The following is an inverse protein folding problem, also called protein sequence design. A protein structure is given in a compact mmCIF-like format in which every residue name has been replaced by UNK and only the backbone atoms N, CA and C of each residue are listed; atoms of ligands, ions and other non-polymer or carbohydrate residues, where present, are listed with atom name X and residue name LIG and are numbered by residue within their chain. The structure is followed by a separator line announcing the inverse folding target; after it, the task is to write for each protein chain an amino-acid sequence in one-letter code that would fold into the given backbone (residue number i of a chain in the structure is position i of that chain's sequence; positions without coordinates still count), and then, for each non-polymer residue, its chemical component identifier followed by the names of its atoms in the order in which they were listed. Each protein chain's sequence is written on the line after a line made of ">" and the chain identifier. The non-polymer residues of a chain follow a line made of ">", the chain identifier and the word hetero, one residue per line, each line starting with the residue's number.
data_IF_042981650480
#
_entry.id   IF_042981650480
#
_cell.length_a   1.000
_cell.length_b   1.000
_cell.length_c   1.000
_cell.angle_alpha   90.00
_cell.angle_beta   90.00
_cell.angle_gamma   90.00
#
_symmetry.space_group_name_H-M   'P 1'
#
loop_
_entity.id
_entity.type
_entity.pdbx_description
1 polymer ?
#
# COMPACT_ATOMS: atom_id res chain seq x y z
N UNK A 1 0.53 -3.49 -29.11
CA UNK A 1 -0.39 -2.47 -27.78
C UNK A 1 -0.22 -2.72 -26.50
N UNK A 2 0.22 -2.23 -25.81
CA UNK A 2 0.50 -2.47 -24.53
C UNK A 2 -0.07 -3.26 -23.70
N UNK A 3 0.22 -4.55 -22.95
CA UNK A 3 -0.23 -5.88 -22.54
C UNK A 3 -1.57 -4.96 -21.15
N UNK A 4 -0.66 -3.68 -20.54
CA UNK A 4 -1.57 -3.09 -19.46
C UNK A 4 -2.81 -1.88 -20.57
N UNK A 5 -2.89 -1.06 -21.22
CA UNK A 5 -4.04 -1.06 -22.10
C UNK A 5 -5.53 -1.80 -22.25
N UNK A 6 -4.80 -3.38 -22.78
CA UNK A 6 -5.40 -4.48 -23.29
C UNK A 6 -6.26 -4.81 -22.13
N UNK A 7 -5.74 -4.51 -20.68
CA UNK A 7 -5.98 -5.33 -19.70
C UNK A 7 -6.86 -4.19 -18.81
N UNK A 8 -7.30 -2.87 -19.21
CA UNK A 8 -7.50 -1.83 -18.74
C UNK A 8 -8.91 -1.51 -19.81
N UNK A 9 -9.00 -2.35 -21.04
CA UNK A 9 -10.07 -2.17 -21.57
C UNK A 9 -10.99 -3.66 -21.01
N UNK A 10 -10.35 -4.40 -21.15
CA UNK A 10 -11.21 -5.79 -20.31
C UNK A 10 -11.39 -5.65 -19.47
N UNK A 11 -10.82 -4.70 -18.24
CA UNK A 11 -11.62 -4.14 -17.07
C UNK A 11 -12.41 -3.71 -17.25
N UNK A 12 -12.91 -2.74 -18.39
CA UNK A 12 -14.10 -1.50 -18.10
C UNK A 12 -15.12 -2.40 -18.96
N UNK A 13 -14.90 -3.41 -20.13
CA UNK A 13 -16.08 -4.23 -20.41
C UNK A 13 -16.20 -5.06 -19.58
N UNK A 14 -15.18 -5.65 -18.78
CA UNK A 14 -16.30 -6.55 -17.46
C UNK A 14 -16.62 -6.27 -16.87
N UNK A 15 -16.59 -4.43 -16.19
CA UNK A 15 -17.26 -3.69 -15.66
C UNK A 15 -18.92 -3.14 -16.02
N UNK A 16 -18.47 -2.96 -17.40
CA UNK A 16 -19.71 -2.55 -18.10
C UNK A 16 -20.96 -3.75 -17.54
N UNK A 17 -20.07 -4.76 -18.38
CA UNK A 17 -20.80 -5.94 -18.11
C UNK A 17 -21.65 -6.08 -16.80
N UNK A 18 -20.75 -6.02 -15.87
CA UNK A 18 -21.29 -6.57 -14.62
C UNK A 18 -22.19 -5.65 -14.15
N UNK A 19 -22.52 -4.19 -14.54
CA UNK A 19 -23.19 -3.22 -14.01
C UNK A 19 -24.87 -2.96 -14.96
N UNK A 20 -24.58 -3.36 -16.19
CA UNK A 20 -26.04 -3.58 -17.25
C UNK A 20 -26.57 -4.90 -16.53
N UNK A 21 -25.85 -6.13 -16.06
CA UNK A 21 -25.92 -7.57 -15.24
C UNK A 21 -26.93 -7.09 -14.52
N UNK A 22 -26.28 -6.67 -13.81
CA UNK A 22 -26.72 -5.81 -11.80
C UNK A 22 -28.10 -4.83 -12.47
N UNK A 23 -28.24 -4.27 -13.10
CA UNK A 23 -29.43 -3.75 -13.65
C UNK A 23 -30.33 -4.20 -13.83
N UNK A 24 -30.38 -5.38 -14.93
CA UNK A 24 -31.14 -6.19 -15.57
C UNK A 24 -31.88 -7.24 -13.99
N UNK A 25 -30.77 -7.59 -13.50
CA UNK A 25 -31.27 -8.22 -12.38
C UNK A 25 -32.39 -8.01 -11.43
N UNK A 26 -32.35 -6.23 -11.26
CA UNK A 26 -32.98 -5.99 -9.92
C UNK A 26 -34.50 -6.04 -11.17
N UNK A 27 -34.80 -6.40 -12.14
CA UNK A 27 -35.97 -6.24 -12.97
C UNK A 27 -36.56 -7.87 -13.02
N UNK A 28 -35.20 -8.52 -12.95
CA UNK A 28 -35.51 -9.80 -13.13
C UNK A 28 -35.16 -10.60 -12.44
N UNK A 29 -35.83 -11.55 -10.95
CA UNK A 29 -35.11 -11.96 -10.35
C UNK A 29 -35.16 -13.70 -10.66
N UNK A 30 -33.83 -14.11 -11.02
CA UNK A 30 -33.80 -15.39 -11.70
C UNK A 30 -32.84 -15.47 -10.83
N UNK A 31 -31.80 -16.23 -10.21
CA UNK A 31 -31.14 -17.17 -9.23
C UNK A 31 -29.74 -17.09 -9.99
N UNK A 32 -29.73 -17.74 -11.42
CA UNK A 32 -29.01 -17.48 -12.68
C UNK A 32 -28.40 -16.13 -13.04
N UNK A 33 -29.12 -15.14 -13.19
CA UNK A 33 -28.57 -13.57 -13.09
C UNK A 33 -28.25 -13.05 -12.57
N UNK A 34 -28.19 -13.35 -10.90
CA UNK A 34 -27.47 -13.47 -10.03
C UNK A 34 -25.89 -14.01 -10.09
N UNK A 35 -25.54 -15.33 -10.09
CA UNK A 35 -24.38 -15.94 -10.18
C UNK A 35 -23.73 -15.12 -11.15
N UNK A 36 -24.31 -15.13 -12.85
CA UNK A 36 -23.24 -13.87 -13.63
C UNK A 36 -22.91 -12.82 -13.17
N UNK A 37 -23.91 -11.49 -12.72
CA UNK A 37 -23.17 -10.54 -12.17
C UNK A 37 -22.38 -10.79 -10.86
N UNK A 38 -22.50 -11.60 -10.17
CA UNK A 38 -21.45 -12.04 -8.98
C UNK A 38 -19.79 -12.47 -9.48
N UNK A 39 -20.23 -13.15 -10.49
CA UNK A 39 -18.89 -13.73 -11.49
C UNK A 39 -18.68 -12.80 -12.17
N UNK A 40 -18.73 -11.88 -12.70
CA UNK A 40 -18.47 -10.31 -13.49
C UNK A 40 -17.57 -9.34 -12.66
N UNK A 41 -18.44 -9.38 -11.48
CA UNK A 41 -18.14 -8.48 -10.03
C UNK A 41 -16.77 -8.99 -9.46
N UNK A 42 -16.35 -10.42 -9.23
CA UNK A 42 -15.56 -11.10 -8.62
C UNK A 42 -14.68 -10.98 -9.67
N UNK A 43 -14.77 -11.05 -10.90
CA UNK A 43 -13.83 -10.97 -12.08
C UNK A 43 -12.97 -9.29 -12.23
N UNK A 44 -13.90 -8.57 -12.07
CA UNK A 44 -13.57 -7.52 -12.38
C UNK A 44 -12.32 -6.96 -10.84
N UNK A 45 -13.43 -7.25 -9.47
CA UNK A 45 -11.99 -6.82 -8.58
C UNK A 45 -10.38 -7.78 -8.91
N UNK A 46 -10.64 -8.77 -9.02
CA UNK A 46 -9.78 -9.92 -9.06
C UNK A 46 -8.66 -9.12 -10.59
N UNK A 47 -9.01 -8.82 -11.46
CA UNK A 47 -8.09 -7.87 -12.40
C UNK A 47 -7.52 -7.13 -12.20
N UNK A 48 -8.27 -6.20 -11.77
CA UNK A 48 -7.86 -4.80 -10.92
C UNK A 48 -7.01 -4.65 -9.82
N UNK A 49 -6.81 -5.73 -8.97
CA UNK A 49 -6.35 -6.17 -8.07
C UNK A 49 -4.49 -7.29 -8.49
N UNK A 50 -4.70 -7.50 -9.74
CA UNK A 50 -3.96 -7.81 -10.47
C UNK A 50 -2.87 -7.40 -11.07
N UNK A 51 -3.60 -5.96 -11.54
CA UNK A 51 -2.48 -4.83 -12.33
C UNK A 51 -1.59 -4.46 -11.31
N UNK A 52 -1.49 -3.40 -10.10
CA UNK A 52 -0.50 -3.85 -9.10
C UNK A 52 0.40 -4.48 -8.66
N UNK A 53 -0.58 -5.69 -8.35
CA UNK A 53 0.49 -6.95 -8.31
C UNK A 53 1.58 -7.51 -9.29
N UNK A 54 1.18 -7.23 -10.69
CA UNK A 54 1.73 -7.68 -11.79
C UNK A 54 2.84 -6.74 -12.17
N UNK A 55 3.25 -5.76 -11.62
CA UNK A 55 3.85 -4.49 -11.70
C UNK A 55 5.44 -5.11 -10.45
N UNK A 56 4.80 -5.71 -9.35
CA UNK A 56 5.81 -6.37 -8.24
C UNK A 56 6.02 -7.39 -9.20
N UNK A 57 5.97 -7.76 -10.02
CA UNK A 57 6.59 -9.25 -10.59
C UNK A 57 7.73 -8.58 -11.33
N UNK A 58 7.74 -7.83 -12.01
CA UNK A 58 8.63 -6.79 -12.69
C UNK A 58 10.05 -6.54 -12.14
N UNK A 59 9.39 -6.24 -10.60
CA UNK A 59 10.84 -5.82 -9.99
C UNK A 59 11.62 -6.86 -9.02
N UNK A 60 12.74 -7.04 -9.22
CA UNK A 60 13.29 -8.30 -8.81
C UNK A 60 13.34 -8.10 -7.24
N UNK A 61 13.63 -6.94 -6.51
CA UNK A 61 13.33 -7.22 -5.39
C UNK A 61 11.49 -7.77 -5.08
N UNK A 62 10.58 -6.88 -5.63
CA UNK A 62 9.48 -7.65 -5.12
C UNK A 62 8.56 -8.68 -5.86
N UNK A 63 9.07 -9.05 -6.13
CA UNK A 63 8.80 -10.83 -6.97
C UNK A 63 8.55 -11.56 -6.35
N UNK A 64 8.71 -11.91 -5.05
CA UNK A 64 7.95 -12.86 -4.30
C UNK A 64 6.70 -12.15 -3.62
N UNK A 65 6.57 -10.90 -3.16
CA UNK A 65 5.54 -10.31 -2.94
C UNK A 65 4.60 -10.18 -4.14
N UNK A 66 4.87 -9.96 -5.16
CA UNK A 66 4.17 -10.30 -6.85
C UNK A 66 3.25 -11.74 -6.59
N UNK A 67 3.88 -13.01 -6.60
CA UNK A 67 3.84 -13.85 -6.72
C UNK A 67 2.89 -14.48 -5.76
N UNK A 68 3.03 -14.08 -4.51
CA UNK A 68 2.01 -14.24 -3.19
C UNK A 68 0.59 -13.34 -3.67
N UNK A 69 1.05 -12.31 -3.96
CA UNK A 69 -0.61 -11.52 -4.74
C UNK A 69 -1.11 -12.23 -5.33
N UNK A 70 -0.20 -12.35 -6.97
CA UNK A 70 -1.25 -12.66 -7.77
C UNK A 70 -1.65 -14.48 -7.40
N UNK A 71 -1.06 -15.14 -6.83
CA UNK A 71 -1.31 -16.52 -6.55
C UNK A 71 -2.91 -17.05 -5.52
N UNK A 72 -2.83 -15.63 -4.34
CA UNK A 72 -3.57 -15.51 -3.71
C UNK A 72 -4.92 -14.82 -4.57
N UNK A 73 -4.93 -14.13 -5.40
CA UNK A 73 -5.98 -13.24 -6.42
C UNK A 73 -6.90 -14.74 -7.15
N UNK A 74 -5.88 -15.55 -7.64
CA UNK A 74 -6.07 -16.24 -8.56
C UNK A 74 -7.13 -17.48 -7.28
N UNK A 75 -6.62 -17.96 -6.42
CA UNK A 75 -7.16 -18.99 -5.68
C UNK A 75 -8.79 -18.47 -4.98
N UNK A 76 -8.59 -17.31 -4.51
CA UNK A 76 -9.93 -16.12 -3.92
C UNK A 76 -10.58 -16.40 -5.18
N UNK A 77 -10.44 -15.88 -6.36
CA UNK A 77 -10.82 -15.81 -7.81
C UNK A 77 -11.50 -17.71 -7.79
N UNK A 78 -10.66 -18.31 -7.51
CA UNK A 78 -11.80 -19.75 -7.77
C UNK A 78 -12.21 -20.08 -6.97
N UNK A 79 -12.02 -19.82 -5.63
CA UNK A 79 -13.20 -19.95 -4.48
C UNK A 79 -14.28 -18.87 -4.46
N UNK A 80 -14.73 -18.08 -4.80
CA UNK A 80 -15.53 -16.94 -4.49
C UNK A 80 -16.37 -17.26 -6.08
N UNK A 81 -15.74 -17.73 -6.61
CA UNK A 81 -16.55 -18.52 -8.19
C UNK A 81 -17.23 -19.51 -7.96
N UNK A 82 -16.36 -20.45 -7.36
CA UNK A 82 -17.30 -21.95 -6.47
C UNK A 82 -18.07 -21.44 -5.68
N UNK A 83 -17.99 -20.40 -4.68
CA UNK A 83 -19.32 -20.37 -3.66
C UNK A 83 -20.53 -19.53 -4.60
N UNK A 84 -20.22 -18.96 -5.07
CA UNK A 84 -21.11 -18.22 -6.19
C UNK A 84 -22.29 -19.31 -7.16
N UNK A 85 -21.71 -20.35 -7.61
CA UNK A 85 -22.01 -21.52 -8.11
C UNK A 85 -22.76 -22.50 -7.57
N UNK A 86 -22.03 -23.12 -6.19
CA UNK A 86 -22.24 -24.03 -5.08
C UNK A 86 -23.68 -24.47 -5.30
N UNK A 87 -24.95 -23.34 -5.07
CA UNK A 87 -26.14 -23.85 -5.27
C UNK A 87 -26.65 -24.22 -6.07
N UNK A 88 -25.86 -24.15 -7.56
CA UNK A 88 -26.38 -24.83 -8.45
C UNK A 88 -26.21 -26.85 -8.35
N UNK A 89 -24.94 -26.92 -7.28
CA UNK A 89 -25.30 -28.31 -6.92
C UNK A 89 -25.85 -28.75 -5.87
N UNK A 90 -27.72 -29.43 -5.75
CA UNK A 90 -28.33 -29.47 -4.82
C UNK A 90 -27.65 -29.68 -3.54
N UNK A 91 -26.28 -30.85 -3.94
CA UNK A 91 -26.00 -31.87 -2.57
C UNK A 91 -24.87 -30.82 -1.68
N UNK A 92 -24.64 -29.83 -1.66
CA UNK A 92 -23.97 -28.89 -1.48
C UNK A 92 -23.39 -27.36 -0.97
N UNK A 93 -24.29 -27.77 0.29
CA UNK A 93 -24.24 -26.71 1.49
C UNK A 93 -22.87 -26.10 2.19
N UNK A 94 -22.03 -25.94 0.92
CA UNK A 94 -20.45 -25.07 1.02
C UNK A 94 -20.13 -23.67 0.99
N UNK A 95 -21.45 -23.13 -0.08
CA UNK A 95 -21.70 -21.35 -0.48
C UNK A 95 -21.02 -20.85 0.46
N UNK A 96 -21.44 -20.42 1.80
CA UNK A 96 -20.39 -19.52 2.70
C UNK A 96 -19.35 -19.81 3.19
N UNK A 97 -18.66 -21.01 3.04
CA UNK A 97 -18.11 -21.22 3.30
C UNK A 97 -16.40 -20.66 2.48
N UNK A 98 -16.96 -21.82 1.57
CA UNK A 98 -15.92 -21.13 0.17
C UNK A 98 -16.49 -19.46 -0.04
N UNK A 99 -17.20 -18.22 -0.17
CA UNK A 99 -17.21 -17.05 -0.11
C UNK A 99 -16.11 -16.79 0.85
N UNK A 100 -16.63 -17.09 2.30
CA UNK A 100 -15.60 -16.46 3.25
C UNK A 100 -14.10 -16.88 3.25
N UNK A 101 -13.57 -18.23 2.71
CA UNK A 101 -12.50 -18.67 2.14
C UNK A 101 -11.67 -17.74 1.15
N UNK A 102 -12.67 -17.71 0.34
CA UNK A 102 -11.97 -16.84 -0.86
C UNK A 102 -11.87 -15.16 -0.39
N UNK A 103 -12.46 -14.55 0.03
CA UNK A 103 -12.48 -13.25 0.72
C UNK A 103 -11.13 -13.42 1.71
N UNK A 104 -11.00 -14.56 2.50
CA UNK A 104 -10.06 -13.99 3.50
C UNK A 104 -8.75 -14.56 2.91
N UNK A 105 -8.47 -15.21 1.57
CA UNK A 105 -7.45 -15.81 1.27
C UNK A 105 -6.83 -14.63 0.15
N UNK A 106 -8.53 -13.86 -0.28
CA UNK A 106 -7.54 -12.53 -1.25
C UNK A 106 -7.35 -11.20 -0.29
N UNK A 107 -7.97 -10.51 1.03
CA UNK A 107 -7.42 -9.58 2.02
C UNK A 107 -6.56 -10.37 2.61
N UNK A 108 -6.03 -11.45 3.02
CA UNK A 108 -4.86 -12.00 3.86
C UNK A 108 -3.67 -12.26 2.55
N UNK A 109 -3.69 -12.89 1.66
CA UNK A 109 -2.47 -12.98 0.85
C UNK A 109 -2.11 -11.23 -0.03
N UNK A 110 -3.00 -10.46 -0.03
CA UNK A 110 -2.64 -9.05 -0.88
C UNK A 110 -1.66 -8.21 0.31
N UNK A 111 -2.15 -8.45 1.99
CA UNK A 111 -1.31 -8.56 3.04
C UNK A 111 -0.39 -8.76 2.75
N UNK A 112 0.07 -10.06 2.89
CA UNK A 112 1.19 -10.78 2.84
C UNK A 112 2.17 -10.53 2.12
N UNK A 113 1.80 -10.49 0.54
CA UNK A 113 2.71 -9.95 -0.44
C UNK A 113 3.29 -8.65 -0.26
N UNK A 114 1.79 -7.84 -0.14
CA UNK A 114 2.66 -6.21 -0.24
C UNK A 114 3.10 -5.92 1.13
N UNK A 115 3.24 -6.84 2.42
CA UNK A 115 4.33 -6.66 3.59
C UNK A 115 5.76 -7.29 2.69
N UNK A 116 5.51 -8.29 2.32
CA UNK A 116 6.46 -8.98 1.83
C UNK A 116 7.60 -8.35 1.02
N UNK A 117 7.05 -7.27 0.24
CA UNK A 117 7.86 -6.54 -0.50
C UNK A 117 8.50 -5.18 -0.06
N UNK A 118 7.71 -5.12 1.15
CA UNK A 118 8.40 -3.85 2.38
C UNK A 118 9.47 -4.63 2.73
N UNK A 119 10.11 -6.08 3.24
CA UNK A 119 11.01 -6.71 3.67
C UNK A 119 12.22 -6.31 3.48
N UNK A 120 12.45 -6.44 2.01
CA UNK A 120 13.98 -5.54 1.42
C UNK A 120 14.28 -4.53 1.41
N UNK A 121 13.26 -3.35 1.98
CA UNK A 121 13.47 -1.96 2.33
C UNK A 121 14.32 -2.05 3.96
N UNK A 122 15.44 -1.02 3.77
CA UNK A 122 16.12 -0.62 5.37
C UNK A 122 15.25 -0.29 5.89
N UNK A 123 15.38 -0.51 7.57
CA UNK A 123 14.36 -0.28 8.69
C UNK A 123 12.96 -0.68 8.41
N UNK A 124 12.22 -1.44 7.37
CA UNK A 124 10.92 -1.96 7.75
C UNK A 124 11.01 -3.89 7.89
N UNK A 125 12.30 -4.09 8.20
CA UNK A 125 12.04 -5.82 7.99
C UNK A 125 11.70 -6.43 8.69
N UNK A 126 11.74 -5.85 9.90
CA UNK A 126 11.74 -6.10 11.48
C UNK A 126 9.91 -6.22 11.58
N UNK A 127 9.35 -5.20 11.34
CA UNK A 127 7.96 -4.48 11.27
C UNK A 127 7.19 -5.14 9.83
N UNK A 128 7.91 -5.75 8.80
CA UNK A 128 7.02 -6.45 7.86
C UNK A 128 6.65 -7.98 8.46
N UNK A 129 8.08 -8.49 8.99
CA UNK A 129 8.33 -9.71 9.29
C UNK A 129 7.18 -10.22 10.71
N UNK A 130 7.28 -8.98 11.43
CA UNK A 130 5.75 -9.33 12.38
C UNK A 130 4.44 -9.33 11.53
N UNK A 131 4.32 -8.22 10.80
CA UNK A 131 3.01 -7.74 10.12
C UNK A 131 2.77 -9.17 9.44
N UNK A 132 3.49 -9.89 8.27
CA UNK A 132 3.62 -11.12 7.61
C UNK A 132 2.73 -12.42 8.54
N UNK A 133 3.63 -12.57 9.72
CA UNK A 133 3.08 -13.72 10.73
C UNK A 133 1.97 -13.65 11.36
N UNK A 134 1.88 -12.45 11.66
CA UNK A 134 0.37 -12.25 12.34
C UNK A 134 -0.72 -12.36 11.03
N UNK A 135 -0.44 -11.78 10.04
CA UNK A 135 -1.25 -12.13 8.71
C UNK A 135 -1.59 -13.48 8.45
N UNK A 136 -0.52 -14.45 8.23
CA UNK A 136 -0.59 -15.71 8.09
C UNK A 136 -1.15 -16.68 9.54
N UNK A 137 -1.08 -16.26 10.15
CA UNK A 137 -1.57 -17.09 11.44
C UNK A 137 -3.15 -16.59 11.81
N UNK A 138 -3.47 -15.09 11.71
CA UNK A 138 -4.72 -14.99 11.64
C UNK A 138 -5.53 -14.88 10.32
N UNK A 139 -4.94 -15.60 9.47
CA UNK A 139 -6.01 -15.80 7.92
C UNK A 139 -5.73 -17.82 8.21
N UNK A 140 -5.09 -18.59 8.58
CA UNK A 140 -5.07 -19.72 9.34
C UNK A 140 -6.34 -20.03 10.35
N UNK A 141 -6.27 -18.89 11.31
CA UNK A 141 -7.51 -18.80 12.37
C UNK A 141 -8.86 -18.61 11.52
N UNK A 142 -8.91 -17.69 10.65
CA UNK A 142 -10.24 -17.24 9.88
C UNK A 142 -10.49 -18.56 9.22
N UNK A 143 -9.44 -19.13 8.45
CA UNK A 143 -10.22 -20.24 7.36
C UNK A 143 -10.59 -21.44 8.38
N UNK A 144 -10.10 -21.89 9.44
CA UNK A 144 -10.27 -22.63 10.69
C UNK A 144 -11.60 -22.73 10.73
N UNK A 145 -11.62 -21.33 11.43
CA UNK A 145 -13.06 -20.88 11.89
C UNK A 145 -14.30 -21.08 10.91
N UNK A 146 -13.99 -20.67 9.58
CA UNK A 146 -15.16 -20.84 8.74
C UNK A 146 -15.57 -22.69 8.49
N UNK A 147 -14.55 -22.95 8.51
CA UNK A 147 -14.59 -24.95 8.33
C UNK A 147 -14.91 -25.65 9.69
N UNK A 148 -15.31 -25.14 11.22
CA UNK A 148 -15.50 -25.35 12.20
C UNK A 148 -16.60 -25.53 12.49
N UNK A 149 -17.54 -26.17 13.54
CA UNK A 149 -18.73 -25.83 14.28
C UNK A 149 -18.89 -24.56 14.64
N UNK A 150 -19.67 -24.13 14.82
CA UNK A 150 -20.11 -22.48 15.22
C UNK A 150 -19.34 -22.22 16.87
N UNK A 151 -19.41 -22.59 17.94
CA UNK A 151 -18.80 -22.47 19.29
C UNK A 151 -17.02 -22.23 19.17
N UNK A 152 -16.66 -23.34 17.99
CA UNK A 152 -15.03 -23.20 17.90
C UNK A 152 -14.78 -22.22 17.21
N UNK A 153 -15.95 -22.12 15.90
CA UNK A 153 -15.55 -21.52 15.13
C UNK A 153 -15.78 -19.81 15.64
N UNK A 154 -16.25 -19.59 16.30
CA UNK A 154 -16.37 -17.93 16.92
C UNK A 154 -15.09 -17.46 17.61
N UNK A 155 -14.53 -18.61 18.32
CA UNK A 155 -13.34 -18.25 19.15
C UNK A 155 -12.07 -18.32 18.70
N UNK A 156 -11.95 -19.00 17.53
CA UNK A 156 -10.99 -18.92 16.77
C UNK A 156 -10.79 -17.72 15.65
N UNK A 157 -12.19 -17.41 15.16
CA UNK A 157 -12.80 -15.94 14.23
C UNK A 157 -12.36 -14.77 15.11
N UNK A 158 -12.38 -14.60 16.70
CA UNK A 158 -12.41 -13.84 17.59
C UNK A 158 -10.24 -14.10 18.00
N UNK A 159 -9.77 -15.40 18.14
CA UNK A 159 -8.29 -14.54 18.10
C UNK A 159 -7.57 -14.65 17.11
N UNK A 160 -8.22 -14.78 15.71
CA UNK A 160 -7.69 -14.33 14.48
C UNK A 160 -7.72 -12.67 14.32
N UNK A 161 -8.83 -12.24 14.51
CA UNK A 161 -9.33 -10.75 14.47
C UNK A 161 -8.03 -10.30 15.45
N UNK A 162 -8.29 -10.62 16.59
CA UNK A 162 -7.45 -10.02 17.66
C UNK A 162 -5.74 -10.14 17.31
N UNK A 163 -5.37 -11.38 16.88
CA UNK A 163 -3.73 -11.04 16.62
C UNK A 163 -3.83 -10.27 15.65
N UNK A 164 -4.75 -10.21 14.16
CA UNK A 164 -4.45 -9.69 13.01
C UNK A 164 -4.18 -8.08 13.83
N UNK A 165 -5.16 -7.58 14.55
CA UNK A 165 -5.36 -6.14 15.42
C UNK A 165 -3.43 -5.84 16.06
N UNK A 166 -3.62 -6.80 16.77
CA UNK A 166 -2.32 -6.60 17.72
C UNK A 166 -0.97 -6.51 16.76
N UNK A 167 -0.95 -7.65 15.87
CA UNK A 167 0.20 -7.69 15.20
C UNK A 167 0.16 -6.87 13.91
N UNK A 168 -0.40 -5.56 13.34
CA UNK A 168 -0.90 -4.52 12.49
C UNK A 168 -0.39 -3.29 14.02
N UNK A 169 -0.69 -3.44 14.69
CA UNK A 169 -0.19 -2.18 15.84
C UNK A 169 0.86 -1.98 16.40
N UNK A 170 1.73 -3.32 16.87
CA UNK A 170 2.98 -3.94 16.81
C UNK A 170 3.80 -3.61 15.68
N UNK A 171 3.24 -4.07 14.35
CA UNK A 171 4.77 -4.10 13.31
C UNK A 171 4.64 -2.28 12.75
N UNK A 172 3.34 -1.53 13.07
CA UNK A 172 3.59 0.00 12.73
C UNK A 172 4.54 0.47 13.80
N UNK A 173 4.27 0.04 15.28
CA UNK A 173 5.18 0.25 16.22
C UNK A 173 6.81 -0.58 15.85
N UNK A 174 7.00 -1.27 15.46
CA UNK A 174 8.75 -1.91 14.87
C UNK A 174 8.60 -1.35 13.46
N UNK A 175 8.74 -0.13 13.23
CA UNK A 175 8.85 0.74 11.81
C UNK A 175 10.17 1.08 12.76
N UNK A 176 10.82 1.30 11.71
CA UNK A 176 12.49 1.43 11.89
C UNK A 176 13.44 1.19 12.31
N UNK A 177 12.97 0.19 13.84
CA UNK A 177 14.04 -0.36 14.51
C UNK A 177 15.74 -1.31 13.48
N UNK A 178 16.21 -0.77 14.01
CA UNK A 178 17.79 -0.66 13.73
C UNK A 178 18.35 0.32 13.07
N UNK A 179 17.75 0.86 12.85
CA UNK A 179 18.63 2.31 12.29
C UNK A 179 18.11 3.48 13.43
N UNK A 180 16.94 4.15 14.02
CA UNK A 180 16.76 5.00 14.91
C UNK A 180 15.47 4.58 15.46
N UNK A 181 15.74 3.98 16.89
CA UNK A 181 15.08 3.65 17.76
C UNK A 181 14.85 4.64 18.49
N UNK A 182 13.25 4.65 19.56
CA UNK A 182 12.73 5.92 19.59
C UNK A 182 12.26 5.40 21.13
N UNK A 183 12.14 5.69 22.53
CA UNK A 183 11.99 4.82 23.22
C UNK A 183 10.62 4.40 23.46
N UNK A 184 9.71 5.25 22.81
CA UNK A 184 8.52 4.91 23.32
C UNK A 184 7.77 3.99 22.10
N UNK A 185 8.62 3.41 20.97
CA UNK A 185 8.16 2.85 19.67
C UNK A 185 7.63 1.23 21.29
N UNK A 186 8.81 0.95 22.00
CA UNK A 186 8.75 0.04 22.89
C UNK A 186 7.44 -0.23 23.65
N UNK A 187 6.92 1.16 24.16
CA UNK A 187 6.15 0.84 25.07
C UNK A 187 4.40 0.77 23.72
N UNK A 188 4.41 1.11 22.76
CA UNK A 188 3.23 0.93 21.93
C UNK A 188 3.08 -1.13 21.44
N UNK A 189 4.32 -0.97 21.58
CA UNK A 189 4.92 -2.65 21.40
C UNK A 189 4.60 -3.60 22.42
N UNK A 190 4.94 -3.14 23.80
CA UNK A 190 4.60 -3.90 24.71
C UNK A 190 2.69 -4.12 24.89
N UNK A 191 2.21 -2.89 24.78
CA UNK A 191 0.61 -2.44 24.62
C UNK A 191 0.28 -3.69 24.16
N UNK A 192 0.46 -3.61 22.10
CA UNK A 192 0.10 -4.70 21.60
C UNK A 192 0.44 -6.27 21.50
N UNK A 193 1.47 -6.37 22.39
CA UNK A 193 1.61 -8.02 22.65
C UNK A 193 1.08 -8.09 24.26
N UNK A 194 0.36 -6.91 24.79
CA UNK A 194 -0.27 -7.46 25.88
C UNK A 194 -1.83 -7.73 25.52
N UNK A 195 -2.38 -6.72 24.36
CA UNK A 195 -3.22 -6.75 23.93
C UNK A 195 -3.71 -8.02 23.31
N UNK A 196 -2.63 -8.75 22.16
CA UNK A 196 -2.61 -9.77 21.67
C UNK A 196 -2.90 -10.94 23.37
N UNK A 197 -1.94 -10.96 24.29
CA UNK A 197 -2.56 -11.95 25.11
C UNK A 197 -3.71 -11.98 25.67
N UNK A 198 -4.20 -10.94 25.84
CA UNK A 198 -5.70 -10.55 26.62
C UNK A 198 -6.80 -10.50 25.37
N UNK A 199 -6.72 -10.81 24.44
CA UNK A 199 -7.87 -11.10 23.22
C UNK A 199 -7.64 -12.80 22.93
N UNK A 200 -6.21 -13.16 23.52
CA UNK A 200 -6.35 -14.71 23.50
C UNK A 200 -7.28 -15.03 24.73
N UNK A 201 -7.28 -14.41 26.08
CA UNK A 201 -7.37 -15.16 27.13
C UNK A 201 -9.47 -14.65 26.65
N UNK A 202 -9.73 -13.98 26.29
CA UNK A 202 -10.88 -13.46 26.25
C UNK A 202 -11.73 -14.28 25.39
N UNK A 203 -10.79 -14.67 24.07
CA UNK A 203 -11.47 -15.69 22.98
C UNK A 203 -11.89 -16.73 23.52
N UNK A 204 -10.98 -17.15 24.63
CA UNK A 204 -10.72 -18.67 25.68
C UNK A 204 -11.82 -18.87 26.20
N UNK A 205 -11.91 -17.79 27.25
CA UNK A 205 -12.12 -17.81 28.70
C UNK A 205 -13.19 -17.23 29.34
N UNK A 206 -13.88 -16.03 28.14
CA UNK A 206 -14.44 -15.23 28.95
C UNK A 206 -16.30 -15.94 28.33
N UNK A 207 -17.31 -16.06 29.07
CA UNK A 207 -18.73 -15.84 28.94
C UNK A 207 -19.30 -14.67 29.01
N UNK A 208 -18.00 -13.51 29.30
CA UNK A 208 -19.02 -12.27 29.41
C UNK A 208 -17.20 -11.74 29.31
N UNK A 209 -16.77 -11.35 28.68
CA UNK A 209 -15.45 -10.93 28.40
C UNK A 209 -15.41 -9.19 28.44
N UNK A 210 -14.45 -8.67 29.60
CA UNK A 210 -14.24 -7.72 30.29
C UNK A 210 -13.44 -6.76 28.92
N UNK A 211 -13.81 -6.33 28.32
CA UNK A 211 -12.65 -6.07 26.91
C UNK A 211 -12.46 -3.82 27.19
N UNK A 212 -12.45 -3.56 28.46
CA UNK A 212 -11.79 -2.64 28.78
C UNK A 212 -10.41 -2.23 28.67
N UNK A 213 -9.58 -3.25 29.04
CA UNK A 213 -8.31 -3.40 29.27
C UNK A 213 -7.51 -3.82 27.53
N UNK A 214 -8.22 -4.84 27.18
CA UNK A 214 -8.15 -5.08 25.89
C UNK A 214 -8.29 -3.62 24.48
N UNK A 215 -9.17 -2.93 24.69
CA UNK A 215 -9.31 -1.84 23.93
C UNK A 215 -8.90 -0.79 24.30
N UNK A 216 -8.43 -0.47 25.61
CA UNK A 216 -7.44 0.57 25.82
C UNK A 216 -5.72 0.23 25.91
N UNK A 217 -5.03 -0.99 25.75
CA UNK A 217 -4.02 -1.55 24.67
C UNK A 217 -3.84 -1.61 23.97
N UNK A 218 -5.47 -1.73 22.85
CA UNK A 218 -5.02 -1.67 21.14
C UNK A 218 -5.09 -0.01 20.65
N UNK A 219 -6.19 0.89 21.80
CA UNK A 219 -5.82 2.17 21.67
C UNK A 219 -4.63 3.01 21.32
N UNK A 220 -3.82 2.41 22.56
CA UNK A 220 -2.31 2.93 22.88
C UNK A 220 -1.38 2.33 21.88
N UNK A 221 -0.97 1.03 21.50
CA UNK A 221 -0.88 0.49 20.38
C UNK A 221 -0.70 1.28 19.71
N UNK A 222 -2.17 1.42 18.76
CA UNK A 222 -2.54 2.24 17.50
C UNK A 222 -2.27 3.75 17.76
N UNK A 223 -1.83 4.27 18.47
CA UNK A 223 -1.76 5.55 18.64
C UNK A 223 -0.63 5.35 18.57
N UNK A 224 0.60 4.90 19.39
CA UNK A 224 2.13 5.01 19.28
C UNK A 224 2.31 4.29 18.09
N UNK A 225 1.47 3.24 17.30
CA UNK A 225 2.42 2.72 16.29
C UNK A 225 2.15 3.78 15.10
N UNK A 226 1.27 4.93 14.92
CA UNK A 226 0.61 5.87 13.83
C UNK A 226 1.72 6.78 13.86
N UNK A 227 1.71 7.08 15.19
CA UNK A 227 2.69 8.53 15.91
C UNK A 227 4.31 7.93 15.10
N UNK A 228 4.32 7.21 15.01
CA UNK A 228 5.73 6.39 14.90
C UNK A 228 6.56 5.98 13.34
N UNK A 229 4.73 6.19 12.52
CA UNK A 229 5.26 6.19 11.03
C UNK A 229 4.82 7.49 10.66
N UNK A 230 3.89 8.63 10.96
CA UNK A 230 3.65 9.72 10.84
C UNK A 230 5.18 10.84 10.90
N UNK A 231 5.69 10.98 12.30
CA UNK A 231 7.07 10.99 12.29
C UNK A 231 8.40 10.63 11.74
N UNK A 232 7.78 9.76 10.64
CA UNK A 232 9.27 8.88 9.67
C UNK A 232 8.89 9.64 8.41
N UNK A 233 8.01 10.37 8.52
CA UNK A 233 7.42 10.71 6.70
C UNK A 233 7.98 11.84 6.90
N UNK A 234 9.19 12.04 6.08
CA UNK A 234 9.74 13.42 5.99
C UNK A 234 8.66 14.51 5.29
N UNK A 235 8.60 15.39 6.10
CA UNK A 235 7.40 16.40 5.24
C UNK A 235 8.56 17.46 5.62
N UNK A 236 8.28 18.84 4.89
CA UNK A 236 8.81 20.14 4.78
C UNK A 236 8.12 20.59 5.77
N UNK A 237 8.42 22.36 6.31
CA UNK A 237 8.28 22.85 7.53
C UNK A 237 6.78 22.73 7.85
N UNK A 238 5.86 22.96 6.71
CA UNK A 238 4.94 23.14 6.92
C UNK A 238 3.63 21.98 7.22
N UNK A 239 4.23 20.99 7.32
CA UNK A 239 4.28 19.14 7.41
C UNK A 239 4.17 19.12 9.14
N UNK A 240 5.21 19.24 9.67
CA UNK A 240 4.71 19.29 11.13
C UNK A 240 3.20 19.43 11.69
N UNK A 241 2.98 20.44 11.70
CA UNK A 241 1.04 20.77 11.57
C UNK A 241 0.43 19.60 10.97
N UNK A 242 0.52 19.31 9.93
CA UNK A 242 -0.92 17.94 8.93
C UNK A 242 0.01 16.87 10.04
N UNK A 243 1.22 16.37 10.70
CA UNK A 243 1.56 15.00 11.05
C UNK A 243 0.43 15.40 12.95
N UNK A 244 0.83 16.55 13.41
CA UNK A 244 0.14 17.00 15.10
C UNK A 244 -0.78 16.82 15.33
N UNK A 245 -1.90 17.33 13.90
CA UNK A 245 -3.47 16.49 13.97
C UNK A 245 -3.51 15.70 13.78
N UNK A 246 -3.03 15.26 12.64
CA UNK A 246 -3.16 13.44 12.29
C UNK A 246 -3.19 12.61 13.86
N UNK A 247 -1.83 12.50 14.52
CA UNK A 247 -1.51 12.55 15.74
C UNK A 247 -2.57 13.01 16.64
N UNK A 248 -2.74 13.62 16.83
CA UNK A 248 -3.67 14.01 18.05
C UNK A 248 -4.72 13.78 17.84
N UNK A 249 -5.45 13.75 16.56
CA UNK A 249 -6.99 12.98 16.00
C UNK A 249 -6.85 11.18 16.14
N UNK A 250 -6.04 11.03 16.22
CA UNK A 250 -5.61 9.54 16.53
C UNK A 250 -5.68 9.28 18.07
N UNK A 251 -5.00 10.22 18.49
CA UNK A 251 -4.71 10.10 19.96
C UNK A 251 -6.41 9.94 20.75
N UNK A 252 -6.82 11.48 20.10
CA UNK A 252 -8.17 11.96 20.99
C UNK A 252 -9.02 10.85 20.80
N UNK A 253 -9.43 9.89 19.51
CA UNK A 253 -9.84 8.63 19.41
C UNK A 253 -9.65 7.75 20.48
N UNK A 254 -8.70 7.02 19.85
CA UNK A 254 -8.26 6.72 20.96
C UNK A 254 -8.81 6.35 22.64
N UNK A 255 -8.47 7.61 23.29
CA UNK A 255 -8.59 7.92 24.48
C UNK A 255 -10.33 8.06 24.81
N UNK A 256 -10.99 9.04 23.83
CA UNK A 256 -12.42 8.40 23.46
C UNK A 256 -13.21 6.79 23.36
N UNK A 257 -12.68 6.20 23.22
CA UNK A 257 -12.47 4.77 22.78
C UNK A 257 -12.77 3.93 24.24
N UNK A 258 -11.40 4.15 24.39
CA UNK A 258 -10.71 3.70 25.56
C UNK A 258 -11.85 4.13 26.71
N UNK A 259 -11.71 5.10 26.87
CA UNK A 259 -12.82 5.44 28.23
C UNK A 259 -14.29 5.24 27.66
N UNK A 260 -14.87 5.26 26.38
CA UNK A 260 -16.03 4.41 26.50
C UNK A 260 -16.04 3.20 26.71
N UNK A 261 -14.97 2.35 26.31
CA UNK A 261 -15.19 0.83 26.77
C UNK A 261 -14.82 1.02 29.01
N UNK A 262 -14.62 1.84 28.88
CA UNK A 262 -14.69 1.45 30.60
C UNK A 262 -15.94 2.00 31.10
N UNK A 263 -16.47 3.35 30.68
CA UNK A 263 -18.00 3.75 31.09
C UNK A 263 -19.13 2.76 30.48
N UNK A 264 -18.91 1.84 29.72
CA UNK A 264 -20.07 0.95 29.11
C UNK A 264 -19.74 -0.41 29.13
N UNK A 265 -19.18 -0.72 30.66
CA UNK A 265 -18.32 -1.93 31.02
C UNK A 265 -17.85 -3.02 29.99
N UNK A 266 -17.20 -2.13 28.88
CA UNK A 266 -16.61 -3.30 27.78
C UNK A 266 -17.54 -3.39 26.45
N UNK A 267 -18.81 -2.36 26.37
CA UNK A 267 -19.51 -1.96 25.51
C UNK A 267 -20.91 -2.83 25.87
N UNK A 268 -20.94 -3.07 27.03
CA UNK A 268 -22.44 -3.43 27.27
C UNK A 268 -23.65 -2.47 27.67
N UNK A 269 -23.45 -1.63 27.90
CA UNK A 269 -24.09 -0.73 28.35
C UNK A 269 -24.04 0.84 27.69
N UNK A 270 -24.81 1.53 27.63
CA UNK A 270 -24.91 2.55 26.88
C UNK A 270 -24.10 3.59 26.83
N UNK A 271 -23.29 4.17 25.78
CA UNK A 271 -22.69 5.28 26.12
C UNK A 271 -22.88 6.81 26.77
N UNK A 272 -22.25 7.68 26.98
CA UNK A 272 -22.58 9.14 27.32
C UNK A 272 -22.22 9.63 25.94
N UNK A 273 -23.47 10.04 24.79
CA UNK A 273 -23.33 10.58 23.51
C UNK A 273 -22.67 11.62 22.99
N UNK A 274 -21.90 12.31 24.05
CA UNK A 274 -21.20 13.26 24.10
C UNK A 274 -19.77 12.79 23.71
N UNK A 275 -19.42 11.90 24.25
CA UNK A 275 -18.39 11.44 24.03
C UNK A 275 -18.22 10.08 22.83
N UNK A 276 -19.67 9.70 22.21
CA UNK A 276 -19.52 8.85 21.44
C UNK A 276 -19.32 10.20 19.63
N UNK A 277 -19.80 11.29 20.07
CA UNK A 277 -19.82 12.14 19.18
C UNK A 277 -18.36 12.55 18.84
N UNK A 278 -17.69 12.67 20.56
CA UNK A 278 -16.33 13.32 20.10
C UNK A 278 -15.43 12.07 19.46
N UNK A 279 -15.53 10.76 19.84
CA UNK A 279 -14.90 9.97 19.38
C UNK A 279 -15.24 9.52 17.21
N UNK A 280 -16.60 9.97 16.77
CA UNK A 280 -17.05 10.40 15.59
C UNK A 280 -15.80 11.54 14.97
N UNK A 281 -16.22 12.54 15.67
CA UNK A 281 -15.57 13.47 15.03
C UNK A 281 -13.74 13.69 14.91
N UNK A 282 -13.37 12.94 15.81
CA UNK A 282 -11.85 12.80 16.06
C UNK A 282 -11.43 11.17 15.21
N UNK A 283 -12.26 10.58 15.06
CA UNK A 283 -11.91 9.80 14.02
C UNK A 283 -11.94 9.97 12.43
N UNK A 284 -12.62 11.32 12.15
CA UNK A 284 -12.30 11.78 10.68
C UNK A 284 -11.58 12.79 10.91
N UNK A 285 -11.19 13.67 11.99
CA UNK A 285 -10.02 14.31 11.83
C UNK A 285 -8.81 13.45 11.69
N UNK A 286 -8.89 12.46 12.14
CA UNK A 286 -7.53 11.57 12.39
C UNK A 286 -7.40 10.41 10.78
N UNK A 287 -8.63 10.60 10.24
CA UNK A 287 -8.40 9.70 9.14
C UNK A 287 -8.43 10.42 8.05
N UNK A 288 -9.04 11.81 7.96
CA UNK A 288 -8.15 13.01 6.93
C UNK A 288 -6.88 13.67 6.98
N UNK A 289 -6.51 13.70 8.06
CA UNK A 289 -4.91 14.03 8.62
C UNK A 289 -4.16 13.11 8.47
N UNK A 290 -4.78 11.54 8.35
CA UNK A 290 -3.73 10.71 7.80
C UNK A 290 -3.73 10.54 5.89
N UNK A 291 -4.88 11.11 5.71
CA UNK A 291 -4.88 11.02 4.14
C UNK A 291 -3.97 12.36 3.56
N UNK A 292 -3.90 13.32 4.49
CA UNK A 292 -3.12 14.22 3.91
C UNK A 292 -2.12 13.70 3.95
N UNK A 293 -1.45 13.12 4.92
CA UNK A 293 -0.09 12.85 5.11
C UNK A 293 0.52 12.12 4.24
N UNK A 294 -0.36 11.40 3.98
CA UNK A 294 -0.12 10.39 2.63
C UNK A 294 -0.35 11.13 1.06
N UNK A 295 -1.05 12.38 1.22
CA UNK A 295 -0.81 12.91 -0.28
C UNK A 295 0.50 13.91 0.19
N UNK A 296 0.63 14.73 1.22
CA UNK A 296 1.69 15.16 1.08
C UNK A 296 3.05 14.21 0.57
N UNK A 297 2.89 13.26 1.18
CA UNK A 297 3.95 12.15 1.29
C UNK A 297 4.21 11.49 -0.07
N UNK A 298 3.19 11.81 -0.77
CA UNK A 298 3.29 11.25 -2.50
C UNK A 298 3.56 12.43 -3.15
N UNK A 299 3.39 13.57 -2.87
CA UNK A 299 3.43 15.08 -3.72
C UNK A 299 4.87 15.38 -3.17
N UNK A 300 5.27 15.18 -2.24
CA UNK A 300 6.75 15.54 -1.87
C UNK A 300 7.67 14.24 -2.30
N UNK A 301 7.17 13.24 -2.96
CA UNK A 301 8.05 11.93 -3.37
C UNK A 301 7.99 13.04 -4.58
N UNK A 302 6.95 13.18 -5.85
CA UNK A 302 6.83 13.65 -7.10
C UNK A 302 7.71 14.90 -7.13
N UNK A 303 7.30 15.50 -6.04
CA UNK A 303 8.19 16.82 -5.99
C UNK A 303 9.19 17.62 -5.41
N UNK A 304 9.64 16.21 -4.92
CA UNK A 304 11.64 16.42 -4.67
C UNK A 304 11.25 16.50 -6.21
N UNK A 305 11.91 17.06 -7.26
CA UNK A 305 12.42 17.23 -7.75
C UNK A 305 13.51 16.60 -7.94
N UNK A 306 13.80 15.59 -8.63
CA UNK A 306 15.23 15.40 -9.30
C UNK A 306 15.48 16.84 -9.53
N UNK A 307 16.28 17.76 -8.72
CA UNK A 307 16.67 19.04 -9.26
C UNK A 307 17.18 18.59 -10.59
N UNK A 308 16.49 19.14 -11.49
CA UNK A 308 16.81 18.50 -12.72
C UNK A 308 18.47 17.72 -13.11
N UNK A 309 18.33 16.50 -13.10
CA UNK A 309 19.52 15.66 -13.51
C UNK A 309 20.32 16.74 -14.08
N UNK A 310 20.56 17.53 -15.18
CA UNK A 310 20.80 18.35 -15.91
C UNK A 310 21.59 19.28 -14.56
N UNK A 311 20.59 20.34 -13.98
CA UNK A 311 21.34 21.28 -13.06
C UNK A 311 21.83 20.66 -11.98
N UNK A 312 22.12 19.19 -11.54
CA UNK A 312 22.91 18.95 -10.83
C UNK A 312 24.32 18.56 -10.77
N UNK A 313 24.54 18.21 -12.55
CA UNK A 313 25.83 17.84 -13.31
C UNK A 313 26.40 19.33 -12.93
N UNK A 314 27.02 20.06 -12.19
CA UNK A 314 27.24 21.82 -11.97
C UNK A 314 28.43 20.97 -12.37
N UNK A 315 29.49 20.43 -12.57
CA UNK A 315 30.91 20.24 -13.64
C UNK A 315 30.92 18.70 -14.35
N UNK A 316 31.92 18.51 -15.27
CA UNK A 316 31.80 17.70 -16.55
C UNK A 316 33.89 17.36 -16.22
N UNK A 317 34.24 16.33 -15.89
CA UNK A 317 35.29 16.14 -16.40
C UNK A 317 35.54 16.09 -17.90
N UNK A 318 36.32 17.14 -18.65
CA UNK A 318 36.85 16.68 -19.74
C UNK A 318 38.41 17.57 -20.61
N UNK A 319 38.71 16.50 -21.35
CA UNK A 319 40.35 16.90 -21.85
C UNK A 319 40.16 18.13 -22.86
N UNK A 320 41.10 18.62 -22.68
CA UNK A 320 40.73 20.07 -24.15
C UNK A 320 41.58 19.80 -25.08
N UNK A 321 40.25 19.60 -26.70
CA UNK A 321 41.13 18.94 -27.81
C UNK A 321 42.24 19.97 -27.97
N UNK A 322 42.51 20.91 -27.56
CA UNK A 322 43.63 21.33 -28.19
C UNK A 322 45.14 21.30 -27.51
N UNK A 323 44.90 21.09 -26.20
CA UNK A 323 46.01 21.23 -24.85
C UNK A 323 46.03 19.67 -24.52
N UNK A 324 45.47 19.34 -24.59
CA UNK A 324 44.89 17.94 -23.74
C UNK A 324 44.64 17.83 -22.42
N UNK A 325 44.95 19.14 -21.51
CA UNK A 325 44.22 19.30 -20.32
C UNK A 325 43.36 18.68 -19.74
N UNK A 326 43.61 17.96 -18.70
CA UNK A 326 42.11 17.72 -17.97
C UNK A 326 41.88 18.38 -17.29
N UNK A 327 40.55 18.78 -17.42
CA UNK A 327 40.07 19.72 -15.76
C UNK A 327 38.50 19.99 -15.60
N UNK A 328 38.26 20.02 -14.42
CA UNK A 328 36.48 20.21 -14.48
C UNK A 328 36.53 21.65 -14.99
N UNK A 329 35.11 21.12 -15.78
CA UNK A 329 34.10 22.65 -16.43
C UNK A 329 32.82 22.58 -15.79
N UNK A 330 32.33 23.29 -15.52
CA UNK A 330 31.30 23.86 -14.99
C UNK A 330 30.37 23.93 -16.09
N UNK A 331 28.92 23.66 -16.07
CA UNK A 331 27.93 23.67 -17.03
C UNK A 331 27.69 25.80 -16.93
N UNK A 332 27.80 25.58 -18.02
CA UNK A 332 27.57 27.19 -19.53
C UNK A 332 28.73 27.30 -19.69
N UNK A 333 29.25 28.27 -19.43
CA UNK A 333 30.71 29.14 -20.44
C UNK A 333 31.69 29.25 -19.79
N UNK A 334 32.49 28.16 -19.96
CA UNK A 334 33.86 28.72 -19.14
C UNK A 334 35.43 28.28 -19.87
N UNK A 335 36.52 28.23 -19.73
CA UNK A 335 37.63 28.62 -20.75
C UNK A 335 38.73 27.62 -20.17
N UNK A 336 39.65 27.17 -21.22
CA UNK A 336 40.46 25.98 -20.43
C UNK A 336 41.63 27.15 -19.71
N UNK A 337 42.25 25.75 -18.43
CA UNK A 337 43.08 26.42 -17.63
C UNK A 337 44.38 26.57 -18.17
N UNK A 338 44.24 26.07 -19.42
CA UNK A 338 45.73 26.13 -20.37
C UNK A 338 45.93 26.69 -21.16
N UNK A 339 45.12 26.66 -22.44
CA UNK A 339 45.28 27.78 -23.06
C UNK A 339 44.06 28.73 -23.75
N UNK A 340 43.13 28.83 -22.88
CA UNK A 340 42.30 29.83 -22.63
C UNK A 340 41.13 29.40 -23.73
N UNK A 341 40.78 28.07 -24.22
CA UNK A 341 39.61 27.78 -25.30
C UNK A 341 38.74 27.85 -24.25
N UNK A 342 37.64 28.47 -25.23
CA UNK A 342 36.31 28.82 -24.59
C UNK A 342 35.37 27.25 -24.83
N UNK A 343 34.85 26.63 -23.91
CA UNK A 343 33.26 25.83 -23.94
C UNK A 343 31.97 26.52 -23.65
N UNK A 344 31.17 25.84 -24.26
CA UNK A 344 29.59 26.21 -24.21
C UNK A 344 29.23 24.96 -23.51
N UNK A 345 28.84 24.42 -22.10
CA UNK A 345 28.39 23.76 -22.25
C UNK A 345 26.80 23.33 -21.17
N UNK A 346 26.14 22.84 -22.18
CA UNK A 346 25.03 22.64 -21.79
C UNK A 346 24.56 21.17 -21.50
N UNK A 347 23.77 20.65 -20.72
CA UNK A 347 23.31 19.24 -20.57
C UNK A 347 21.67 19.82 -20.60
N UNK A 348 21.42 18.76 -21.82
CA UNK A 348 19.45 18.51 -22.13
C UNK A 348 19.14 16.88 -22.18
N UNK A 349 18.23 16.44 -21.07
CA UNK A 349 17.80 15.56 -20.87
C UNK A 349 17.13 14.71 -22.25
N UNK A 350 17.49 13.47 -22.59
CA UNK A 350 17.03 13.09 -24.17
C UNK A 350 15.50 12.93 -23.80
N UNK A 351 15.10 13.61 -25.02
CA UNK A 351 13.23 13.63 -24.89
C UNK A 351 12.91 13.02 -26.38
N UNK A 352 11.93 12.03 -26.36
CA UNK A 352 11.12 11.92 -27.57
C UNK A 352 10.76 12.83 -28.58
N UNK A 353 11.61 13.03 -29.84
CA UNK A 353 11.37 14.09 -30.74
C UNK A 353 9.50 14.03 -31.09
N UNK A 354 8.71 13.01 -31.03
CA UNK A 354 7.44 12.80 -31.34
C UNK A 354 6.38 13.41 -30.67
N UNK A 355 6.88 13.04 -29.02
CA UNK A 355 5.61 13.14 -27.94
C UNK A 355 6.17 13.41 -26.61
N UNK A 356 7.84 14.13 -26.91
CA UNK A 356 8.41 14.76 -25.39
C UNK A 356 8.62 13.68 -24.10
N UNK A 357 8.43 11.82 -24.83
CA UNK A 357 8.53 11.53 -23.40
C UNK A 357 9.82 11.33 -22.82
N UNK A 358 10.27 11.54 -21.98
CA UNK A 358 11.70 11.19 -21.46
C UNK A 358 12.52 10.03 -21.42
N UNK A 359 13.41 10.10 -22.03
CA UNK A 359 14.14 8.90 -22.55
C UNK A 359 15.22 8.64 -21.64
N UNK A 360 15.89 9.22 -20.68
CA UNK A 360 16.69 8.62 -19.96
C UNK A 360 16.22 7.32 -18.76
N UNK A 361 17.40 6.58 -19.05
CA UNK A 361 17.14 5.29 -18.26
C UNK A 361 16.46 4.29 -19.04
N UNK A 362 15.45 4.31 -19.84
CA UNK A 362 15.28 3.42 -20.48
C UNK A 362 15.30 2.57 -21.36
N UNK A 363 15.93 1.33 -21.45
CA UNK A 363 16.32 0.67 -22.24
C UNK A 363 15.51 0.13 -23.68
N UNK A 364 16.17 0.35 -24.31
CA UNK A 364 16.03 -0.04 -26.01
C UNK A 364 16.42 1.10 -26.68
N UNK A 365 15.60 0.42 -28.35
CA UNK A 365 16.10 1.20 -28.99
C UNK A 365 14.39 2.07 -29.92
N UNK A 366 13.56 2.43 -29.26
CA UNK A 366 12.26 2.89 -29.42
C UNK A 366 11.81 3.32 -27.92
N UNK A 367 10.97 4.38 -28.25
CA UNK A 367 10.07 5.12 -27.28
C UNK A 367 9.04 4.41 -26.81
N UNK A 368 9.22 3.78 -25.60
CA UNK A 368 7.84 2.91 -24.79
C UNK A 368 6.30 3.48 -24.77
N UNK A 369 6.14 4.80 -25.30
CA UNK A 369 5.16 5.40 -25.14
C UNK A 369 4.42 5.15 -27.13
N UNK A 370 4.97 6.33 -27.89
CA UNK A 370 4.84 6.38 -29.41
C UNK A 370 5.42 5.02 -30.16
N UNK A 371 6.35 4.15 -29.70
CA UNK A 371 7.00 3.58 -31.15
C UNK A 371 8.26 4.14 -31.84
N UNK A 372 8.41 5.19 -31.67
CA UNK A 372 9.12 6.17 -32.85
C UNK A 372 10.68 5.60 -32.17
N UNK A 373 11.37 5.21 -33.10
CA UNK A 373 12.93 4.52 -33.00
C UNK A 373 13.54 5.93 -32.64
N UNK A 374 14.26 5.52 -31.22
CA UNK A 374 15.38 6.37 -31.11
C UNK A 374 16.84 7.02 -32.24
N UNK A 375 16.42 8.34 -32.82
CA UNK A 375 17.26 9.03 -33.57
C UNK A 375 18.97 8.53 -32.69
N UNK A 376 19.76 7.80 -33.28
CA UNK A 376 21.50 8.15 -32.70
C UNK A 376 21.65 9.78 -32.62
N UNK A 377 21.91 10.16 -31.50
CA UNK A 377 22.17 11.39 -30.89
C UNK A 377 22.39 12.09 -32.09
N UNK A 378 21.72 13.30 -32.61
CA UNK A 378 22.28 14.24 -33.71
C UNK A 378 23.16 14.79 -32.94
N UNK A 379 24.28 14.89 -33.68
CA UNK A 379 26.03 15.96 -33.37
C UNK A 379 25.07 17.29 -34.06
N UNK A 380 24.76 18.06 -32.97
CA UNK A 380 24.33 19.63 -33.85
C UNK A 380 25.92 20.45 -34.00
N UNK A 381 26.80 19.77 -35.01
CA UNK A 381 27.96 20.49 -35.27
C UNK A 381 27.41 21.01 -36.94
N UNK A 382 26.72 21.09 -37.42
CA UNK A 382 26.52 21.21 -39.38
C UNK A 382 25.88 22.41 -39.34
N UNK A 383 25.17 23.10 -38.61
CA UNK A 383 24.70 24.08 -39.12
C UNK A 383 25.14 25.60 -38.49
N UNK A 384 26.50 26.27 -38.38
CA UNK A 384 26.51 27.30 -38.26
C UNK A 384 28.29 27.73 -39.09
N UNK A 385 28.00 27.33 -40.51
CA UNK A 385 28.54 27.67 -41.37
C UNK A 385 27.83 28.15 -42.62
N UNK A 386 27.16 29.13 -42.75
CA UNK A 386 26.17 30.01 -43.51
C UNK A 386 25.92 31.21 -43.07
N UNK A 387 26.04 32.07 -42.77
CA UNK A 387 26.06 33.80 -42.86
C UNK A 387 27.08 34.49 -42.78
#
# INVERSE_FOLDING_TARGET
>A
MSLQRLLLRLMLVALAISAAVGVVAVFFSTSMLGRIAGTALVSSICIGLAIPSSKMLDDEKGRPGGFVNLGSIVAAFMLLAGGIWADAIPFVSFQTRLIGTGVVVLVGGMLCGTVLNQRTRQGLGVASATAFWSAIIAMGLFIAAIWTEYEVADRLAQTGGHLLGAGVAASLCLVGVGHITRAWQWIGLVCGVAQAALGFWLAWQSDAGDYRWYTALACASGVIGHANIVTRVRMGEHGIWVALVAIGGTACAGACLATLAFLTDGFYGPGPEMIERLLAASSLVAACGTLAVVIMFVLHRRGSPTANPSERLSALWIACPHCSKKQWIASGRTSCAGCGLVFDVSIREPHCEKCEYPLLGVAGDRCPECGTPRGAAVSPIHQAASE
#
